data_IF_682266767845
#
_entry.id   IF_682266767845
#
_cell.length_a   1.000
_cell.length_b   1.000
_cell.length_c   1.000
_cell.angle_alpha   90.00
_cell.angle_beta   90.00
_cell.angle_gamma   90.00
#
_symmetry.space_group_name_H-M   'P 1'
#
loop_
_entity.id
_entity.type
_entity.pdbx_description
1 polymer ?
#
# COMPACT_ATOMS: atom_id res chain seq x y z
N UNK A 1 -5.52 73.45 -15.92
CA UNK A 1 -5.36 72.66 -14.52
C UNK A 1 -6.29 71.90 -14.30
N UNK A 2 -6.25 70.37 -14.14
CA UNK A 2 -7.40 69.40 -14.27
C UNK A 2 -6.77 68.81 -13.16
N UNK A 3 -6.87 68.66 -12.41
CA UNK A 3 -6.62 67.76 -10.93
C UNK A 3 -7.28 66.78 -10.98
N UNK A 4 -6.50 65.26 -11.43
CA UNK A 4 -6.97 63.96 -11.25
C UNK A 4 -7.12 63.48 -9.92
N UNK A 5 -8.31 63.04 -9.08
CA UNK A 5 -8.64 62.42 -8.40
C UNK A 5 -7.80 61.07 -8.50
N UNK A 6 -6.78 60.68 -7.51
CA UNK A 6 -6.94 59.38 -7.63
C UNK A 6 -8.10 58.61 -6.48
N UNK A 7 -8.32 57.55 -6.84
CA UNK A 7 -9.01 56.81 -6.12
C UNK A 7 -8.32 55.36 -5.55
N UNK A 8 -8.27 55.97 -4.31
CA UNK A 8 -7.75 54.86 -3.15
C UNK A 8 -8.35 53.71 -3.20
N UNK A 9 -7.61 52.07 -3.76
CA UNK A 9 -8.46 50.84 -3.62
C UNK A 9 -8.15 50.46 -2.18
N UNK A 10 -9.46 50.63 -1.74
CA UNK A 10 -9.37 49.51 -0.06
C UNK A 10 -8.74 48.51 0.13
N UNK A 11 -7.96 48.06 1.28
CA UNK A 11 -7.50 46.45 1.09
C UNK A 11 -8.40 45.70 1.25
N UNK A 12 -8.30 45.09 0.36
CA UNK A 12 -9.33 43.44 1.29
C UNK A 12 -9.03 42.91 2.13
N UNK A 13 -9.82 43.43 2.99
CA UNK A 13 -9.81 42.43 4.40
C UNK A 13 -9.54 41.10 4.45
N UNK A 14 -8.14 40.26 4.97
CA UNK A 14 -8.27 39.14 5.54
C UNK A 14 -8.88 38.45 5.63
N UNK A 15 -10.30 37.55 5.64
CA UNK A 15 -11.35 36.90 6.57
C UNK A 15 -10.00 35.58 7.77
N UNK A 16 -9.86 35.79 8.96
CA UNK A 16 -9.38 35.33 9.90
C UNK A 16 -10.18 34.50 10.16
N UNK A 17 -10.34 33.03 9.65
CA UNK A 17 -10.41 31.89 10.27
C UNK A 17 -10.18 31.47 11.37
N UNK A 18 -11.04 31.45 12.43
CA UNK A 18 -10.40 31.16 13.88
C UNK A 18 -10.61 29.87 13.78
N UNK A 19 -9.67 28.91 13.78
CA UNK A 19 -9.72 27.42 14.13
C UNK A 19 -9.73 27.15 15.55
N UNK A 20 -10.84 26.20 15.85
CA UNK A 20 -11.14 25.89 17.37
C UNK A 20 -10.18 24.12 17.47
N UNK A 21 -9.45 24.32 17.95
CA UNK A 21 -8.52 23.07 18.21
C UNK A 21 -9.53 22.09 18.60
N UNK A 22 -10.01 21.06 17.58
CA UNK A 22 -10.67 19.94 18.17
C UNK A 22 -9.71 18.61 19.03
N UNK A 23 -9.81 18.39 19.84
CA UNK A 23 -9.36 17.62 21.27
C UNK A 23 -9.47 15.96 19.93
N UNK A 24 -8.04 14.93 19.96
CA UNK A 24 -7.58 13.88 20.09
C UNK A 24 -8.57 12.96 19.85
N UNK A 25 -9.52 12.70 20.04
CA UNK A 25 -10.63 11.53 20.41
C UNK A 25 -10.55 11.12 18.84
N UNK A 26 -10.34 9.46 19.44
CA UNK A 26 -10.00 8.32 18.03
C UNK A 26 -11.75 8.48 17.38
N UNK A 27 -12.10 9.54 16.31
CA UNK A 27 -13.61 9.13 16.56
C UNK A 27 -14.07 7.82 15.30
N UNK A 28 -15.39 7.66 16.46
CA UNK A 28 -16.49 6.33 15.75
C UNK A 28 -15.84 5.73 14.35
N UNK A 29 -15.95 7.00 13.67
CA UNK A 29 -15.73 6.72 11.74
C UNK A 29 -14.18 5.79 11.51
N UNK A 30 -13.13 6.97 11.91
CA UNK A 30 -12.13 6.16 12.08
C UNK A 30 -11.73 4.85 12.76
N UNK A 31 -12.28 4.69 13.56
CA UNK A 31 -12.31 3.05 14.50
C UNK A 31 -13.06 1.88 13.48
N UNK A 32 -14.43 2.52 12.88
CA UNK A 32 -15.33 1.93 11.95
C UNK A 32 -14.33 1.56 10.50
N UNK A 33 -13.69 2.80 9.86
CA UNK A 33 -12.86 2.84 9.10
C UNK A 33 -11.93 1.82 9.07
N UNK A 34 -10.84 1.67 10.20
CA UNK A 34 -9.64 0.26 9.88
C UNK A 34 -10.08 -0.86 10.21
N UNK A 35 -11.59 -0.84 11.15
CA UNK A 35 -12.02 -2.37 11.47
C UNK A 35 -12.48 -2.95 9.68
N UNK A 36 -13.30 -2.20 9.36
CA UNK A 36 -13.72 -2.55 7.87
C UNK A 36 -12.62 -2.71 6.62
N UNK A 37 -11.54 -2.02 6.95
CA UNK A 37 -10.06 -2.17 6.12
C UNK A 37 -9.49 -3.73 5.88
N UNK A 38 -9.52 -3.67 7.49
CA UNK A 38 -8.41 -4.88 7.95
C UNK A 38 -9.58 -6.30 7.79
N UNK A 39 -10.86 -6.05 7.87
CA UNK A 39 -12.02 -7.51 7.48
C UNK A 39 -11.52 -7.31 5.86
N UNK A 40 -11.69 -6.34 4.86
CA UNK A 40 -11.82 -6.59 3.17
C UNK A 40 -9.98 -7.25 3.31
N UNK A 41 -9.23 -6.58 4.01
CA UNK A 41 -7.98 -7.15 3.27
C UNK A 41 -7.64 -8.24 4.21
N UNK A 42 -8.13 -8.80 5.40
CA UNK A 42 -8.24 -10.42 5.50
C UNK A 42 -9.50 -11.14 4.70
N UNK A 43 -10.15 -10.74 3.86
CA UNK A 43 -11.01 -11.95 2.61
C UNK A 43 -10.20 -12.05 1.53
N UNK A 44 -10.41 -13.65 1.30
CA UNK A 44 -10.25 -13.73 -0.29
C UNK A 44 -11.56 -13.14 -1.22
N UNK A 45 -11.46 -12.21 -1.72
CA UNK A 45 -12.19 -11.79 -2.32
C UNK A 45 -12.54 -11.82 -3.84
N UNK A 46 -11.52 -13.18 -4.38
CA UNK A 46 -11.45 -13.52 -5.56
C UNK A 46 -11.70 -15.17 -5.28
N UNK A 47 -11.88 -15.99 -4.10
CA UNK A 47 -12.27 -17.28 -4.07
C UNK A 47 -13.42 -17.58 -4.76
N UNK A 48 -14.41 -16.65 -4.77
CA UNK A 48 -15.96 -16.89 -5.14
C UNK A 48 -16.20 -15.77 -6.69
N UNK A 49 -17.17 -16.30 -7.73
CA UNK A 49 -17.21 -15.49 -8.59
C UNK A 49 -18.55 -14.06 -8.07
N UNK A 50 -19.32 -14.34 -7.41
CA UNK A 50 -19.81 -13.11 -6.30
C UNK A 50 -19.21 -12.23 -5.79
N UNK A 51 -19.61 -11.42 -6.02
CA UNK A 51 -19.03 -9.68 -5.82
C UNK A 51 -19.71 -9.56 -4.18
N UNK A 52 -18.89 -9.12 -3.09
CA UNK A 52 -18.94 -9.18 -1.69
C UNK A 52 -19.91 -7.56 -2.13
N UNK A 53 -21.20 -7.72 -1.10
CA UNK A 53 -21.86 -6.66 -0.38
C UNK A 53 -22.02 -6.41 0.84
N UNK A 54 -21.72 -5.06 1.13
CA UNK A 54 -21.42 -4.54 2.12
C UNK A 54 -23.34 -4.31 2.81
N UNK A 55 -23.75 -4.40 3.73
CA UNK A 55 -24.59 -3.63 4.25
C UNK A 55 -24.78 -2.79 5.47
N UNK A 56 -25.39 -1.60 5.24
CA UNK A 56 -25.13 -0.75 6.36
C UNK A 56 -25.29 -1.37 7.54
N UNK A 57 -26.59 -1.73 8.07
CA UNK A 57 -27.07 -2.05 8.98
C UNK A 57 -26.50 -2.99 9.75
N UNK A 58 -25.86 -4.56 8.73
CA UNK A 58 -25.33 -5.55 9.66
C UNK A 58 -24.31 -4.86 10.04
N UNK A 59 -23.58 -3.87 9.22
CA UNK A 59 -22.26 -3.54 9.88
C UNK A 59 -22.21 -2.46 10.89
N UNK A 60 -23.18 -1.71 11.09
CA UNK A 60 -24.02 -1.23 12.47
C UNK A 60 -24.04 -1.93 13.51
N UNK A 61 -24.92 -2.91 13.54
CA UNK A 61 -25.08 -4.12 14.21
C UNK A 61 -24.01 -4.89 14.90
N UNK A 62 -22.66 -4.80 14.13
CA UNK A 62 -21.65 -5.77 14.29
C UNK A 62 -20.64 -5.40 14.61
N UNK A 63 -20.31 -3.21 14.90
CA UNK A 63 -19.55 -3.03 15.30
C UNK A 63 -20.01 -2.43 16.49
N UNK A 64 -21.45 -2.10 16.83
CA UNK A 64 -22.04 -1.68 18.02
C UNK A 64 -22.01 -0.08 17.99
N UNK A 65 -22.02 0.30 16.46
CA UNK A 65 -21.97 2.24 16.53
C UNK A 65 -22.81 2.29 15.62
N UNK A 66 -23.79 3.68 15.50
CA UNK A 66 -25.01 3.84 14.21
C UNK A 66 -24.65 3.91 13.42
N UNK A 67 -25.51 4.19 12.61
CA UNK A 67 -25.23 4.05 11.10
C UNK A 67 -24.56 5.44 10.53
N UNK A 68 -24.59 6.33 10.85
CA UNK A 68 -23.34 7.82 10.46
C UNK A 68 -22.04 7.30 10.41
N UNK A 69 -21.57 6.84 11.79
CA UNK A 69 -19.85 7.12 11.35
C UNK A 69 -19.53 5.49 10.41
N UNK A 70 -20.82 4.62 10.46
CA UNK A 70 -20.30 3.68 9.67
C UNK A 70 -20.86 4.26 7.86
N UNK A 71 -21.43 5.07 7.84
CA UNK A 71 -21.80 5.55 6.15
C UNK A 71 -20.30 6.60 6.11
N UNK A 72 -19.76 7.31 7.57
CA UNK A 72 -18.56 7.82 6.83
C UNK A 72 -17.30 7.21 6.59
N UNK A 73 -17.01 6.05 7.22
CA UNK A 73 -16.29 4.91 7.54
C UNK A 73 -16.07 4.62 5.71
N UNK A 74 -17.09 4.04 5.70
CA UNK A 74 -17.68 3.50 3.69
C UNK A 74 -17.37 4.51 2.84
N UNK A 75 -17.96 5.76 3.51
CA UNK A 75 -16.96 7.22 2.12
C UNK A 75 -15.78 6.95 2.71
N UNK A 76 -14.90 7.26 3.26
CA UNK A 76 -13.67 6.87 3.03
C UNK A 76 -12.54 5.57 2.77
N UNK A 77 -13.06 4.30 2.78
CA UNK A 77 -13.18 3.22 2.06
C UNK A 77 -13.46 3.76 0.52
N UNK A 78 -14.51 3.84 0.20
CA UNK A 78 -14.74 4.32 -1.44
C UNK A 78 -13.85 5.44 -1.91
N UNK A 79 -13.46 6.70 -1.27
CA UNK A 79 -12.48 7.39 -1.45
C UNK A 79 -10.80 6.73 -1.68
N UNK A 80 -10.97 5.61 -1.25
CA UNK A 80 -9.27 4.57 -0.84
C UNK A 80 -9.51 3.50 -1.81
N UNK A 81 -10.73 3.30 -2.59
CA UNK A 81 -11.03 2.16 -3.79
C UNK A 81 -11.01 1.01 -3.27
N UNK A 82 -11.37 0.60 -2.12
CA UNK A 82 -11.85 -0.23 -1.21
C UNK A 82 -12.95 -0.87 -1.90
N UNK A 83 -13.95 -0.10 -1.70
CA UNK A 83 -15.59 -0.10 -1.82
C UNK A 83 -16.35 0.94 -2.97
N UNK A 84 -17.02 0.63 -3.80
CA UNK A 84 -17.85 1.54 -4.41
C UNK A 84 -19.51 1.17 -4.40
N UNK A 85 -20.00 2.64 -4.24
CA UNK A 85 -21.32 2.47 -4.06
C UNK A 85 -21.93 2.40 -5.51
N UNK A 86 -22.58 1.36 -5.78
CA UNK A 86 -23.27 0.81 -6.96
C UNK A 86 -24.83 1.46 -7.08
N UNK A 87 -25.37 2.33 -7.66
CA UNK A 87 -26.92 2.62 -7.67
C UNK A 87 -27.71 1.60 -7.71
N UNK A 88 -28.95 1.06 -7.15
CA UNK A 88 -30.26 -0.01 -6.85
C UNK A 88 -28.89 -1.50 -6.10
N UNK A 89 -27.85 -1.22 -6.04
CA UNK A 89 -27.47 -2.59 -5.81
C UNK A 89 -26.60 -2.60 -4.95
N UNK A 90 -26.21 -1.16 -3.87
CA UNK A 90 -25.85 -1.18 -2.61
C UNK A 90 -24.12 -0.97 -2.92
N UNK A 91 -23.01 -1.03 -1.55
CA UNK A 91 -21.91 -1.30 -1.58
C UNK A 91 -21.36 -2.55 -1.76
N UNK A 92 -20.33 -2.25 -2.63
CA UNK A 92 -19.49 -3.57 -3.05
C UNK A 92 -18.45 -3.41 -3.13
N UNK A 93 -17.67 -4.06 -2.21
CA UNK A 93 -15.96 -4.43 -2.43
C UNK A 93 -15.30 -4.75 -3.46
N UNK A 94 -14.42 -3.61 -3.95
CA UNK A 94 -13.85 -3.48 -5.47
C UNK A 94 -13.04 -4.57 -5.42
N UNK A 95 -13.17 -5.06 -6.93
CA UNK A 95 -12.14 -6.55 -6.76
C UNK A 95 -11.57 -5.73 -8.18
N UNK A 96 -10.13 -5.59 -8.40
CA UNK A 96 -9.20 -5.30 -9.08
C UNK A 96 -8.91 -6.27 -10.65
N UNK A 97 -8.69 -6.09 -11.56
CA UNK A 97 -8.57 -6.69 -13.17
C UNK A 97 -7.37 -7.59 -12.89
N UNK A 98 -7.17 -8.58 -13.47
CA UNK A 98 -5.42 -8.65 -13.65
C UNK A 98 -5.12 -7.47 -14.17
N UNK A 99 -5.38 -6.87 -15.46
CA UNK A 99 -4.55 -5.72 -16.09
C UNK A 99 -4.06 -4.51 -14.82
N UNK A 100 -5.44 -3.88 -14.02
CA UNK A 100 -4.83 -3.00 -13.02
C UNK A 100 -4.08 -3.33 -11.82
N UNK A 101 -4.05 -4.78 -11.57
CA UNK A 101 -2.86 -5.48 -10.67
C UNK A 101 -1.32 -5.37 -11.07
N UNK A 102 -1.36 -5.98 -12.52
CA UNK A 102 -0.15 -5.72 -13.31
C UNK A 102 0.25 -4.34 -13.40
N UNK A 103 -0.36 -3.09 -13.55
CA UNK A 103 -0.02 -1.88 -13.53
C UNK A 103 0.66 -1.10 -12.25
N UNK A 104 -0.70 -1.92 -11.33
CA UNK A 104 0.07 -1.29 -9.49
C UNK A 104 1.15 -1.98 -9.52
N UNK A 105 1.55 -3.20 -9.53
CA UNK A 105 2.86 -3.71 -9.54
C UNK A 105 4.13 -3.28 -10.26
N UNK A 106 3.63 -2.57 -11.83
CA UNK A 106 4.70 -1.62 -12.51
C UNK A 106 4.84 -0.71 -11.70
N UNK A 107 3.60 0.34 -11.37
CA UNK A 107 3.77 1.58 -10.61
C UNK A 107 5.01 1.25 -9.22
N UNK A 108 4.75 0.51 -8.66
CA UNK A 108 5.20 -0.07 -7.37
C UNK A 108 6.89 -0.48 -7.61
N UNK A 109 7.36 -1.28 -9.00
CA UNK A 109 8.12 -1.21 -9.22
C UNK A 109 9.62 -0.05 -9.50
N UNK A 110 8.72 1.07 -10.10
CA UNK A 110 9.22 2.08 -10.09
C UNK A 110 9.28 2.63 -8.74
N UNK A 111 8.68 3.21 -7.94
CA UNK A 111 8.89 3.89 -6.59
C UNK A 111 9.78 2.46 -5.71
N UNK A 112 10.05 1.89 -5.96
CA UNK A 112 10.90 0.76 -5.19
C UNK A 112 12.26 1.29 -5.90
N UNK A 113 12.78 1.46 -6.88
CA UNK A 113 13.74 1.71 -7.81
C UNK A 113 14.49 2.99 -7.66
N UNK A 114 13.24 3.72 -7.13
CA UNK A 114 13.74 5.19 -6.27
C UNK A 114 14.17 4.97 -5.34
N UNK A 115 13.33 4.54 -4.31
CA UNK A 115 13.78 4.37 -3.02
C UNK A 115 15.06 3.84 -2.98
N UNK A 116 15.64 2.87 -3.59
CA UNK A 116 16.44 2.11 -3.54
C UNK A 116 17.59 3.21 -3.98
N UNK A 117 17.62 4.32 -5.01
CA UNK A 117 18.44 4.99 -5.31
C UNK A 117 18.66 6.07 -3.99
N UNK A 118 17.79 6.28 -3.60
CA UNK A 118 17.81 7.37 -2.29
C UNK A 118 18.59 6.49 -1.36
N UNK A 119 18.17 5.31 -0.79
CA UNK A 119 19.01 4.39 -0.10
C UNK A 119 20.71 4.72 -0.09
N UNK A 120 21.02 4.57 -1.24
CA UNK A 120 22.24 4.24 -1.08
C UNK A 120 23.15 5.84 -0.97
N UNK A 121 22.06 6.75 -0.97
CA UNK A 121 22.88 8.35 -1.20
C UNK A 121 22.92 8.58 0.39
N UNK A 122 21.46 8.12 1.42
CA UNK A 122 21.11 8.92 2.63
C UNK A 122 21.32 7.90 4.02
N UNK A 123 20.78 6.71 3.38
CA UNK A 123 20.68 5.76 4.66
C UNK A 123 22.07 5.70 5.00
N UNK A 124 22.09 5.29 6.54
CA UNK A 124 23.11 4.27 7.43
C UNK A 124 23.53 3.64 6.88
N UNK A 125 24.70 2.92 6.76
CA UNK A 125 24.80 1.59 6.80
C UNK A 125 24.49 0.09 8.02
N UNK A 126 24.20 1.00 8.74
CA UNK A 126 23.41 0.00 10.02
C UNK A 126 21.92 -0.33 9.42
N UNK A 127 21.24 0.95 9.16
CA UNK A 127 19.69 0.66 8.81
C UNK A 127 19.82 -0.33 7.53
N UNK A 128 20.76 -0.15 6.55
CA UNK A 128 20.69 -1.02 5.08
C UNK A 128 20.88 -2.32 5.90
N UNK A 129 21.82 -2.69 6.61
CA UNK A 129 22.26 -3.91 6.70
C UNK A 129 20.89 -4.85 7.82
N UNK A 130 20.34 -4.31 8.72
CA UNK A 130 19.10 -4.49 9.16
C UNK A 130 18.35 -5.23 8.54
N UNK A 131 17.91 -4.69 6.72
CA UNK A 131 17.20 -5.27 6.00
C UNK A 131 17.10 -6.88 6.19
N UNK A 132 18.63 -7.52 6.42
CA UNK A 132 18.85 -9.09 6.22
C UNK A 132 17.95 -9.23 7.88
N UNK A 133 17.38 -8.91 8.80
CA UNK A 133 17.02 -9.41 9.96
C UNK A 133 15.39 -9.87 9.45
N UNK A 134 15.01 -9.25 8.66
CA UNK A 134 13.51 -9.72 7.98
C UNK A 134 13.59 -11.12 7.53
N UNK A 135 14.97 -11.77 7.10
CA UNK A 135 15.05 -12.89 6.47
C UNK A 135 16.19 -13.89 7.32
N UNK A 136 16.65 -13.41 8.38
CA UNK A 136 17.12 -14.54 9.17
C UNK A 136 17.31 -15.50 9.71
N UNK A 137 15.73 -16.32 9.54
CA UNK A 137 15.63 -17.35 10.05
C UNK A 137 14.84 -18.08 8.66
N UNK A 138 15.53 -17.62 7.58
CA UNK A 138 14.89 -18.25 6.18
C UNK A 138 16.25 -19.11 5.87
N UNK A 139 16.57 -19.99 5.27
CA UNK A 139 17.99 -20.43 4.72
C UNK A 139 17.70 -21.71 4.28
N UNK A 140 19.03 -22.70 4.34
CA UNK A 140 19.10 -23.80 3.19
C UNK A 140 18.23 -25.14 4.20
N UNK A 141 18.10 -24.53 5.58
CA UNK A 141 17.87 -25.64 7.02
C UNK A 141 16.02 -25.12 7.01
N UNK A 142 15.69 -24.26 6.36
CA UNK A 142 14.21 -23.50 6.49
C UNK A 142 13.85 -22.46 5.32
N UNK A 143 13.40 -23.24 4.59
CA UNK A 143 12.70 -23.00 3.06
C UNK A 143 11.82 -22.27 3.31
N UNK A 144 11.77 -20.80 2.37
CA UNK A 144 10.40 -20.02 2.63
C UNK A 144 9.43 -21.16 2.18
N UNK A 145 9.23 -21.83 1.15
CA UNK A 145 8.20 -22.50 0.16
C UNK A 145 7.61 -23.44 1.58
N UNK A 146 8.57 -24.04 2.26
CA UNK A 146 7.70 -24.47 3.77
C UNK A 146 7.43 -23.89 4.65
N UNK A 147 7.44 -22.71 4.59
CA UNK A 147 7.14 -21.69 5.66
C UNK A 147 6.34 -20.16 5.16
N UNK A 148 5.30 -20.55 4.70
CA UNK A 148 4.83 -19.60 3.56
C UNK A 148 4.68 -18.31 4.27
N UNK A 149 3.38 -18.67 5.04
CA UNK A 149 3.17 -17.43 5.75
C UNK A 149 3.86 -16.94 6.55
N UNK A 150 4.79 -16.88 7.30
CA UNK A 150 6.28 -16.50 7.78
C UNK A 150 6.58 -15.68 6.73
N UNK A 151 7.22 -16.51 5.68
CA UNK A 151 7.68 -15.65 4.96
C UNK A 151 6.70 -14.72 4.17
N UNK A 152 5.80 -14.74 4.05
CA UNK A 152 4.88 -13.80 3.32
C UNK A 152 4.90 -12.15 4.39
N UNK A 153 4.64 -12.89 6.03
CA UNK A 153 5.22 -11.57 6.58
C UNK A 153 6.55 -10.88 6.25
N UNK A 154 7.11 -11.35 6.51
CA UNK A 154 8.54 -11.14 6.26
C UNK A 154 9.31 -10.33 5.15
N UNK A 155 8.24 -10.88 3.85
CA UNK A 155 8.55 -10.49 2.79
C UNK A 155 8.02 -8.92 2.74
N UNK A 156 6.70 -8.63 2.94
CA UNK A 156 5.98 -7.43 3.06
C UNK A 156 6.72 -6.69 3.90
N UNK A 157 7.07 -6.90 5.54
CA UNK A 157 7.80 -5.81 6.47
C UNK A 157 9.08 -5.25 5.65
N UNK A 158 9.86 -6.47 4.71
CA UNK A 158 10.79 -5.59 4.08
C UNK A 158 10.79 -4.71 3.22
N UNK A 159 9.83 -5.42 2.01
CA UNK A 159 9.33 -3.76 1.44
C UNK A 159 8.80 -2.23 2.02
N UNK A 160 8.01 -2.74 2.80
CA UNK A 160 8.20 -1.54 4.11
C UNK A 160 9.13 -0.76 4.62
N UNK A 161 10.45 -1.43 5.15
CA UNK A 161 11.22 -0.98 5.49
C UNK A 161 12.32 -0.43 4.54
N UNK A 162 12.38 -1.05 3.08
CA UNK A 162 13.10 -0.75 2.34
C UNK A 162 12.25 0.58 2.11
N UNK A 163 11.10 0.64 1.61
CA UNK A 163 10.28 2.15 1.16
C UNK A 163 10.85 3.21 2.39
N UNK A 164 10.42 3.00 3.83
CA UNK A 164 10.73 4.27 4.78
C UNK A 164 12.32 4.70 5.07
N UNK A 165 13.38 3.64 4.63
CA UNK A 165 14.28 4.14 4.56
C UNK A 165 14.67 4.65 2.91
N UNK A 166 14.38 5.00 2.61
CA UNK A 166 14.52 6.22 1.41
C UNK A 166 14.03 7.38 1.87
N UNK A 167 13.64 7.76 3.46
CA UNK A 167 13.48 9.03 3.95
C UNK A 167 12.35 9.78 3.43
N UNK A 168 11.80 9.72 2.13
CA UNK A 168 10.78 10.04 1.75
C UNK A 168 9.52 9.94 1.90
N UNK A 169 8.53 11.04 2.65
CA UNK A 169 7.07 10.52 2.66
C UNK A 169 6.28 10.29 1.47
N UNK A 170 6.41 11.24 0.34
CA UNK A 170 5.62 10.56 -1.06
C UNK A 170 5.82 9.43 -1.35
N UNK A 171 7.40 8.84 -1.68
CA UNK A 171 7.34 7.60 -1.81
C UNK A 171 6.44 6.56 -0.63
N UNK A 172 6.78 6.48 0.60
CA UNK A 172 5.99 6.07 1.67
C UNK A 172 4.54 6.17 1.10
N UNK A 173 3.86 7.35 1.50
CA UNK A 173 2.45 7.43 0.57
C UNK A 173 2.35 6.30 -0.49
N UNK A 174 2.60 7.01 -1.34
CA UNK A 174 2.17 6.22 -2.30
C UNK A 174 2.24 4.51 -2.63
N UNK A 175 3.70 4.46 -1.81
CA UNK A 175 3.85 2.37 -1.85
C UNK A 175 2.71 1.68 -1.51
N UNK A 176 2.59 2.63 0.07
CA UNK A 176 1.12 2.22 0.86
C UNK A 176 0.28 1.68 0.42
N UNK A 177 -0.06 2.90 -0.46
CA UNK A 177 -1.54 2.79 -1.07
C UNK A 177 -1.43 1.65 -2.28
N UNK A 178 -0.77 1.38 -3.47
CA UNK A 178 -0.55 0.56 -3.69
C UNK A 178 -0.58 -0.70 -3.12
N UNK A 179 0.47 -1.23 -1.83
CA UNK A 179 0.52 -2.21 -1.41
C UNK A 179 -0.50 -2.94 -0.67
N UNK A 180 -1.61 -1.57 -0.19
CA UNK A 180 -2.86 -2.18 0.19
C UNK A 180 -3.82 -3.07 -0.93
N UNK A 181 -3.70 -2.62 -1.93
CA UNK A 181 -4.43 -3.29 -3.17
C UNK A 181 -4.38 -4.58 -3.41
N UNK A 182 -2.60 -4.30 -3.79
CA UNK A 182 -2.12 -5.47 -4.20
C UNK A 182 -1.81 -6.96 -3.27
N UNK A 183 -1.84 -6.30 -2.01
CA UNK A 183 -1.95 -7.51 -0.72
C UNK A 183 -3.00 -8.68 -0.67
N UNK A 184 -3.14 -8.55 -1.13
CA UNK A 184 -4.19 -9.96 -1.60
C UNK A 184 -3.59 -10.53 -2.54
N UNK A 185 -3.31 -10.20 -3.53
CA UNK A 185 -2.91 -10.90 -4.54
C UNK A 185 -1.16 -11.16 -4.44
N UNK A 186 -0.78 -10.84 -3.53
CA UNK A 186 0.61 -11.21 -2.80
C UNK A 186 0.48 -12.56 -2.12
N UNK A 187 -0.53 -13.18 -1.57
CA UNK A 187 -0.87 -13.49 -0.78
C UNK A 187 -0.99 -15.09 -1.81
N UNK A 188 -1.40 -14.89 -2.65
CA UNK A 188 -2.37 -15.75 -3.74
C UNK A 188 -0.39 -16.41 -4.44
N UNK A 189 -0.36 -15.18 -4.65
CA UNK A 189 1.43 -15.76 -5.89
C UNK A 189 2.33 -16.20 -4.74
N UNK A 190 2.70 -15.53 -3.45
CA UNK A 190 3.76 -16.09 -2.41
C UNK A 190 3.57 -17.56 -2.17
N UNK A 191 1.85 -18.33 -1.92
CA UNK A 191 1.69 -19.53 -2.13
C UNK A 191 2.51 -20.42 -2.87
N UNK A 192 2.70 -20.21 -4.14
CA UNK A 192 3.71 -20.85 -5.30
C UNK A 192 5.03 -21.21 -5.17
N UNK A 193 5.28 -22.28 -4.85
CA UNK A 193 6.91 -22.59 -5.37
C UNK A 193 7.57 -22.26 -5.89
N UNK A 194 7.18 -22.35 -6.85
CA UNK A 194 8.66 -21.24 -7.83
C UNK A 194 9.01 -19.92 -7.49
N UNK A 195 7.87 -18.99 -7.62
CA UNK A 195 8.07 -17.72 -7.08
C UNK A 195 8.80 -17.45 -5.39
N UNK A 196 8.51 -18.21 -4.53
CA UNK A 196 9.32 -18.16 -3.33
C UNK A 196 10.42 -18.80 -3.18
N UNK A 197 10.70 -19.39 -4.11
CA UNK A 197 12.43 -20.10 -3.90
C UNK A 197 13.16 -18.97 -4.86
N UNK A 198 12.55 -17.87 -5.31
CA UNK A 198 13.88 -17.02 -6.22
C UNK A 198 13.49 -15.69 -5.30
N UNK A 199 12.36 -15.25 -4.93
CA UNK A 199 12.20 -14.19 -3.76
C UNK A 199 13.29 -13.97 -2.69
N UNK A 200 13.67 -14.60 -2.04
CA UNK A 200 14.84 -14.61 -0.86
C UNK A 200 16.48 -14.46 -1.75
N UNK A 201 16.51 -15.07 -2.60
CA UNK A 201 18.03 -14.53 -3.01
C UNK A 201 17.56 -13.27 -3.83
N UNK A 202 16.89 -13.05 -4.92
CA UNK A 202 16.53 -11.48 -5.31
C UNK A 202 16.63 -10.29 -4.31
N UNK A 203 15.91 -10.95 -2.78
CA UNK A 203 16.01 -9.95 -1.49
C UNK A 203 17.60 -10.04 -1.21
N UNK A 204 18.05 -10.59 -1.20
CA UNK A 204 19.55 -10.64 -0.95
C UNK A 204 20.40 -9.90 -1.47
N UNK A 205 20.42 -10.17 -2.63
CA UNK A 205 20.84 -9.72 -3.99
C UNK A 205 20.62 -8.12 -4.04
N UNK A 206 19.92 -7.31 -3.80
CA UNK A 206 18.96 -5.82 -3.34
C UNK A 206 19.89 -5.06 -2.17
N UNK A 207 19.72 -5.89 -1.05
CA UNK A 207 20.74 -5.61 0.14
C UNK A 207 21.86 -5.13 -0.02
N UNK A 208 22.66 -6.46 -0.82
CA UNK A 208 23.92 -6.22 -1.01
C UNK A 208 24.41 -5.14 -2.09
N UNK A 209 23.63 -4.81 -2.87
CA UNK A 209 24.16 -3.38 -3.98
C UNK A 209 23.60 -2.15 -2.84
N UNK A 210 22.71 -2.00 -2.12
CA UNK A 210 22.37 -1.13 -1.05
C UNK A 210 23.64 -1.00 -0.10
N UNK A 211 24.20 -2.01 0.52
CA UNK A 211 25.50 -2.26 1.02
C UNK A 211 26.37 -2.01 0.47
N UNK A 212 26.58 -2.01 -0.75
CA UNK A 212 27.86 -1.81 -1.86
C UNK A 212 27.78 -0.27 -2.25
N UNK A 213 26.47 0.28 -1.80
CA UNK A 213 25.85 1.76 -2.33
C UNK A 213 26.41 1.65 -3.87
N UNK A 214 26.08 0.97 -4.37
CA UNK A 214 26.11 0.69 -6.37
C UNK A 214 24.47 1.02 -6.41
N UNK A 215 24.56 2.34 -6.90
CA UNK A 215 22.79 2.90 -6.85
C UNK A 215 21.97 2.58 -8.08
N UNK A 216 23.29 2.14 -9.04
CA UNK A 216 22.27 1.58 -10.73
C UNK A 216 21.91 0.04 -10.30
N UNK A 217 22.55 -0.74 -9.70
CA UNK A 217 22.54 -2.21 -9.13
C UNK A 217 21.58 -1.95 -8.59
N UNK A 218 21.40 -1.14 -7.50
CA UNK A 218 20.69 -1.39 -6.63
C UNK A 218 18.87 -1.07 -7.28
N UNK A 219 18.82 0.14 -8.17
CA UNK A 219 17.84 0.41 -8.41
C UNK A 219 17.32 -0.73 -9.40
N UNK A 220 18.07 -1.26 -10.11
CA UNK A 220 18.07 -2.40 -11.13
C UNK A 220 17.27 -3.47 -10.65
N UNK A 221 17.98 -4.11 -8.92
CA UNK A 221 17.58 -5.50 -8.83
C UNK A 221 16.36 -5.21 -8.10
N UNK A 222 16.21 -3.92 -7.49
CA UNK A 222 14.53 -3.79 -6.90
C UNK A 222 13.65 -3.10 -8.26
N UNK A 223 13.79 -2.67 -8.91
CA UNK A 223 12.75 -2.78 -10.05
C UNK A 223 12.48 -3.96 -10.84
N UNK A 224 14.02 -4.71 -11.22
CA UNK A 224 13.80 -6.38 -11.64
C UNK A 224 12.97 -7.54 -10.53
N UNK A 225 12.94 -6.98 -9.40
CA UNK A 225 12.48 -7.94 -8.49
C UNK A 225 10.97 -8.13 -8.87
N UNK A 226 10.27 -6.37 -8.57
CA UNK A 226 9.10 -6.63 -7.84
C UNK A 226 8.46 -6.22 -9.50
N UNK A 227 9.35 -6.27 -10.89
CA UNK A 227 8.64 -6.40 -11.83
C UNK A 227 8.56 -8.11 -12.14
N UNK A 228 9.29 -9.30 -11.77
CA UNK A 228 9.11 -10.34 -12.14
C UNK A 228 7.52 -10.81 -11.30
N UNK A 229 7.09 -10.28 -10.21
CA UNK A 229 5.88 -10.37 -9.76
C UNK A 229 4.57 -9.42 -10.79
N UNK A 230 4.89 -9.07 -11.50
CA UNK A 230 4.16 -8.48 -12.71
C UNK A 230 4.06 -9.56 -13.56
N UNK A 231 5.36 -10.03 -14.00
CA UNK A 231 5.46 -11.36 -15.57
C UNK A 231 4.54 -12.53 -14.52
N UNK A 232 4.58 -12.60 -13.33
CA UNK A 232 3.94 -13.82 -12.80
C UNK A 232 2.78 -13.86 -12.86
N UNK A 233 2.06 -12.69 -12.17
CA UNK A 233 0.74 -12.18 -12.51
C UNK A 233 0.05 -12.66 -13.84
N UNK A 234 0.98 -11.83 -14.81
CA UNK A 234 0.80 -11.68 -15.98
C UNK A 234 0.39 -13.19 -16.78
N UNK A 235 1.54 -14.67 -16.38
CA UNK A 235 1.38 -15.42 -17.16
C UNK A 235 0.38 -16.46 -16.01
N UNK A 236 0.07 -16.16 -15.14
CA UNK A 236 -1.25 -17.13 -14.00
C UNK A 236 -1.83 -16.36 -13.44
N UNK A 237 -2.38 -15.17 -13.93
CA UNK A 237 -3.24 -14.50 -13.33
C UNK A 237 -4.74 -15.23 -14.01
N UNK A 238 -4.83 -15.72 -14.94
CA UNK A 238 -5.97 -16.37 -15.48
C UNK A 238 -6.46 -17.48 -14.12
N UNK A 239 -5.64 -18.03 -13.16
CA UNK A 239 -6.44 -19.54 -12.56
C UNK A 239 -6.32 -18.46 -11.00
N UNK A 240 -6.40 -17.12 -11.22
CA UNK A 240 -6.30 -16.29 -10.26
C UNK A 240 -7.51 -15.48 -9.94
N UNK A 241 -8.12 -15.33 -10.84
CA UNK A 241 -9.65 -14.53 -11.40
C UNK A 241 -10.64 -14.98 -11.81
#
# INVERSE_FOLDING_TARGET
MSTRKQTKASPMAEAEIAIVRIAPETSFKNKAYEALKEAILKMDIYATPEQVMLDERALSERLGVSRTPIREAIAMLEQDGFVKTVPRRGIVVVRRTKTEIVDMIRAWAALESMAARLITTTARKKDISALRDFFKEFGKDRLPQDHIEEYSKANIAFHQALISLSESPVLVDMTNDILLHVRGYRQLTIGRVDRTATSLPEHMAIIEALEARDTELAEKRARDHTLGLAAYVEAHGQELF
#
